data_IF_313236026732
#
_entry.id   IF_313236026732
#
_cell.length_a   1.000
_cell.length_b   1.000
_cell.length_c   1.000
_cell.angle_alpha   90.00
_cell.angle_beta   90.00
_cell.angle_gamma   90.00
#
_symmetry.space_group_name_H-M   'P 1'
#
loop_
_entity.id
_entity.type
_entity.pdbx_description
1 polymer ?
#
# COMPACT_ATOMS: atom_id res chain seq x y z
N UNK A 1 20.21 -3.16 -24.37
CA UNK A 1 20.10 -4.21 -23.49
C UNK A 1 19.94 -3.58 -22.02
N UNK A 2 19.10 -3.62 -21.30
CA UNK A 2 18.47 -2.67 -19.82
C UNK A 2 18.24 -4.60 -19.17
N UNK A 3 19.32 -5.12 -18.90
CA UNK A 3 18.94 -6.73 -18.19
C UNK A 3 19.76 -5.99 -17.01
N UNK A 4 18.87 -5.90 -15.89
CA UNK A 4 19.47 -5.41 -14.46
C UNK A 4 18.87 -4.59 -13.60
N UNK A 5 17.43 -4.33 -13.81
CA UNK A 5 16.56 -3.20 -12.81
C UNK A 5 16.21 -4.77 -12.10
N UNK A 6 16.93 -4.71 -10.73
CA UNK A 6 16.64 -5.95 -9.84
C UNK A 6 15.01 -6.01 -9.54
N UNK A 7 14.61 -7.35 -9.91
CA UNK A 7 13.25 -7.69 -9.45
C UNK A 7 12.49 -7.19 -7.97
N UNK A 8 13.77 -6.94 -7.33
CA UNK A 8 13.45 -6.55 -5.98
C UNK A 8 12.84 -4.57 -5.86
N UNK A 9 13.50 -4.00 -6.72
CA UNK A 9 13.66 -2.54 -6.27
C UNK A 9 12.45 -2.02 -7.24
N UNK A 10 10.99 -2.58 -6.75
CA UNK A 10 9.84 -2.06 -7.52
C UNK A 10 8.78 -1.22 -5.87
N UNK A 11 8.00 -0.04 -6.55
CA UNK A 11 7.51 0.60 -5.57
C UNK A 11 6.26 -0.02 -4.83
N UNK A 12 5.94 0.61 -4.01
CA UNK A 12 4.49 0.38 -3.51
C UNK A 12 3.57 0.18 -4.30
N UNK A 13 2.62 -1.43 -4.29
CA UNK A 13 1.23 -1.66 -5.31
C UNK A 13 0.44 -0.34 -5.26
N UNK A 14 0.01 0.39 -6.44
CA UNK A 14 -1.18 1.00 -6.23
C UNK A 14 -0.83 2.80 -5.22
N UNK A 15 -0.06 2.86 -5.14
CA UNK A 15 1.06 4.12 -4.26
C UNK A 15 1.53 4.61 -5.57
N UNK A 16 1.64 6.01 -5.88
CA UNK A 16 1.69 6.47 -7.09
C UNK A 16 1.52 8.26 -6.59
N UNK A 17 2.28 8.99 -7.33
CA UNK A 17 2.16 10.48 -7.15
C UNK A 17 0.71 11.25 -7.41
N UNK A 18 -0.21 10.65 -8.63
CA UNK A 18 -1.29 10.73 -8.21
C UNK A 18 -2.00 10.53 -6.96
N UNK A 19 -1.89 9.32 -6.78
CA UNK A 19 -2.46 9.08 -4.92
C UNK A 19 -2.05 10.46 -4.19
N UNK A 20 -0.76 10.24 -4.18
CA UNK A 20 -0.03 11.12 -3.11
C UNK A 20 -0.35 13.10 -3.36
N UNK A 21 -0.99 12.79 -4.66
CA UNK A 21 -1.48 14.37 -5.07
C UNK A 21 -3.38 14.88 -4.54
N UNK A 22 -3.81 13.33 -4.60
CA UNK A 22 -5.38 13.67 -4.04
C UNK A 22 -5.06 13.59 -2.73
N UNK A 23 -4.16 12.91 -1.56
CA UNK A 23 -3.63 12.85 -0.75
C UNK A 23 -3.67 14.73 -0.26
N UNK A 24 -2.86 15.62 -1.25
CA UNK A 24 -2.74 16.50 -0.46
C UNK A 24 -3.50 17.61 -0.71
N UNK A 25 -4.78 17.23 -1.57
CA UNK A 25 -6.10 17.99 -2.35
C UNK A 25 -6.85 17.76 -0.81
N UNK A 26 -7.00 15.91 -0.47
CA UNK A 26 -7.75 16.18 1.03
C UNK A 26 -7.27 16.91 2.28
N UNK A 27 -5.82 17.12 2.21
CA UNK A 27 -5.27 17.92 3.66
C UNK A 27 -5.82 19.48 2.91
N UNK A 28 -5.99 19.60 1.72
CA UNK A 28 -6.21 21.67 1.52
C UNK A 28 -8.00 21.61 1.64
N UNK A 29 -8.53 20.52 1.30
CA UNK A 29 -9.83 20.85 1.86
C UNK A 29 -10.05 20.78 3.06
N UNK A 30 -9.35 19.75 4.23
CA UNK A 30 -9.39 19.69 5.63
C UNK A 30 -9.00 20.93 6.07
N UNK A 31 -8.29 21.84 5.40
CA UNK A 31 -7.49 23.38 6.16
C UNK A 31 -6.34 22.79 6.84
N UNK A 32 -5.81 21.26 6.72
CA UNK A 32 -4.66 21.07 7.71
C UNK A 32 -3.53 21.68 6.35
N UNK A 33 -3.22 22.41 5.50
CA UNK A 33 -2.44 22.59 4.74
C UNK A 33 -3.05 23.99 3.90
N UNK A 34 -2.22 24.82 3.62
CA UNK A 34 -2.67 25.82 3.35
C UNK A 34 -1.37 26.34 1.94
N UNK A 35 -1.49 27.68 1.27
CA UNK A 35 -0.73 27.74 -0.16
C UNK A 35 0.49 28.92 0.14
N UNK A 36 0.20 29.35 1.72
CA UNK A 36 1.40 29.95 2.06
C UNK A 36 2.43 29.16 2.93
N UNK A 37 2.13 27.82 3.21
CA UNK A 37 3.15 26.73 3.68
C UNK A 37 3.98 26.78 2.93
N UNK A 38 5.24 26.22 3.03
CA UNK A 38 6.02 26.22 2.23
C UNK A 38 6.23 24.43 1.83
N UNK A 39 7.16 24.13 0.78
CA UNK A 39 6.83 22.35 0.48
C UNK A 39 7.70 21.89 1.24
N UNK A 40 8.07 22.09 1.93
CA UNK A 40 8.91 20.86 3.53
C UNK A 40 7.73 21.27 4.47
N UNK A 41 6.62 22.11 4.48
CA UNK A 41 6.02 22.14 5.46
C UNK A 41 4.73 21.08 5.34
N UNK A 42 4.30 21.59 3.88
CA UNK A 42 3.53 20.87 3.31
C UNK A 42 3.62 19.36 3.18
N UNK A 43 4.56 19.13 3.01
CA UNK A 43 5.04 17.62 2.90
C UNK A 43 5.30 16.48 3.84
N UNK A 44 6.05 17.51 5.31
CA UNK A 44 5.93 16.98 7.06
C UNK A 44 4.36 16.79 7.13
N UNK A 45 3.63 18.21 7.19
CA UNK A 45 2.01 17.63 7.40
C UNK A 45 1.58 16.47 6.49
N UNK A 46 1.74 16.00 4.92
CA UNK A 46 1.25 15.02 4.20
C UNK A 46 1.79 13.49 4.96
N UNK A 47 3.07 13.63 5.13
CA UNK A 47 3.78 12.37 6.54
C UNK A 47 2.99 11.92 7.53
N UNK A 48 2.72 13.45 7.86
CA UNK A 48 1.83 12.93 9.35
C UNK A 48 0.83 12.46 9.65
N UNK A 49 0.30 13.50 8.25
CA UNK A 49 -1.36 12.48 7.96
C UNK A 49 -1.58 11.57 7.85
N UNK A 50 -0.55 10.68 6.89
CA UNK A 50 -0.74 9.44 6.09
C UNK A 50 -0.19 8.55 7.86
N UNK A 51 0.77 8.98 8.17
CA UNK A 51 1.30 7.91 9.67
C UNK A 51 0.19 7.92 10.56
N UNK A 52 -0.92 8.55 10.74
CA UNK A 52 -1.81 8.83 11.65
C UNK A 52 -3.22 8.34 10.81
N UNK A 53 -3.05 8.07 9.39
CA UNK A 53 -4.40 7.34 9.16
C UNK A 53 -5.26 6.57 9.40
N UNK A 54 -5.76 6.31 9.11
CA UNK A 54 -6.87 5.39 8.92
C UNK A 54 -8.35 5.09 8.09
N UNK A 55 -7.62 4.54 6.67
CA UNK A 55 -8.16 4.50 5.19
C UNK A 55 -8.36 3.08 5.52
N UNK A 56 -8.30 1.91 6.02
CA UNK A 56 -8.79 0.64 6.28
C UNK A 56 -10.14 0.69 6.54
N UNK A 57 -10.23 0.88 7.75
CA UNK A 57 -11.86 0.83 8.67
C UNK A 57 -12.40 2.02 8.56
N UNK A 58 -12.11 3.40 8.42
CA UNK A 58 -13.00 4.60 8.44
C UNK A 58 -12.93 5.17 7.20
N UNK A 59 -11.91 4.88 6.61
CA UNK A 59 -12.01 5.26 4.74
C UNK A 59 -11.78 7.06 5.02
N UNK A 60 -11.21 7.12 3.66
CA UNK A 60 -11.25 9.04 3.54
C UNK A 60 -12.19 9.26 2.82
N UNK A 61 -12.24 10.44 2.59
CA UNK A 61 -12.91 11.08 1.50
C UNK A 61 -12.67 12.60 1.17
N UNK A 62 -13.10 12.57 -0.35
CA UNK A 62 -12.78 14.25 -0.80
C UNK A 62 -14.41 14.63 -1.15
N UNK A 63 -15.10 14.00 -1.24
CA UNK A 63 -16.60 14.31 -1.70
C UNK A 63 -16.99 14.91 -0.38
N UNK A 64 -18.08 16.15 -0.53
CA UNK A 64 -19.16 16.62 0.44
C UNK A 64 -20.43 15.54 0.52
N UNK A 65 -21.60 15.69 0.72
CA UNK A 65 -22.52 15.84 1.22
C UNK A 65 -23.25 15.40 -0.16
N UNK A 66 -23.13 14.51 -1.35
CA UNK A 66 -23.49 14.82 -2.26
C UNK A 66 -24.95 13.86 -2.39
N UNK A 67 -26.04 14.30 -3.45
CA UNK A 67 -26.96 13.56 -3.68
C UNK A 67 -26.99 12.39 -4.41
N UNK A 68 -26.95 10.79 -3.64
CA UNK A 68 -27.11 9.96 -4.69
C UNK A 68 -25.56 8.81 -4.54
N UNK A 69 -24.59 9.60 -4.15
CA UNK A 69 -23.19 8.76 -3.60
C UNK A 69 -23.73 7.48 -2.51
N UNK A 70 -23.18 6.88 -3.23
CA UNK A 70 -23.15 5.70 -1.95
C UNK A 70 -21.89 6.14 -0.69
N UNK A 71 -22.43 5.69 0.88
CA UNK A 71 -21.80 5.51 1.90
C UNK A 71 -20.81 4.96 1.39
N UNK A 72 -19.17 5.96 2.67
CA UNK A 72 -18.06 5.32 2.55
C UNK A 72 -18.16 4.15 3.04
N UNK A 73 -18.86 3.47 3.61
CA UNK A 73 -18.81 2.02 4.60
C UNK A 73 -19.19 1.13 3.27
N UNK A 74 -19.42 1.31 2.00
CA UNK A 74 -19.64 0.67 1.38
C UNK A 74 -18.68 0.13 0.58
N UNK A 75 -17.71 1.03 0.65
CA UNK A 75 -16.07 1.16 0.07
C UNK A 75 -15.50 0.19 1.09
N UNK A 76 -15.30 0.96 2.08
CA UNK A 76 -14.53 -0.04 3.37
C UNK A 76 -14.97 -1.48 3.50
N UNK A 77 -15.80 -1.59 3.42
CA UNK A 77 -16.26 -3.21 3.58
C UNK A 77 -16.01 -4.28 2.38
N UNK A 78 -15.59 -3.34 0.79
CA UNK A 78 -15.06 -4.15 -0.32
C UNK A 78 -13.57 -3.84 -0.65
N UNK A 79 -13.20 -2.87 -0.19
CA UNK A 79 -11.97 -2.46 -0.24
C UNK A 79 -10.81 -2.46 1.18
N UNK A 80 -9.66 -3.14 0.78
CA UNK A 80 -8.76 -2.76 1.95
C UNK A 80 -8.59 -2.06 2.37
N UNK A 81 -8.46 -0.68 1.21
CA UNK A 81 -7.77 0.57 1.53
C UNK A 81 -9.03 1.35 1.02
N UNK A 82 -9.47 2.40 1.33
CA UNK A 82 -10.41 3.40 1.04
C UNK A 82 -10.08 4.86 0.86
N UNK A 83 -9.85 5.72 -0.31
CA UNK A 83 -9.91 7.11 -0.45
C UNK A 83 -10.66 7.56 -1.81
N UNK A 84 -12.50 8.23 -1.31
CA UNK A 84 -13.22 8.31 -2.02
C UNK A 84 -12.62 9.94 -2.79
N UNK A 85 -12.94 9.54 -4.23
CA UNK A 85 -12.44 10.87 -4.79
C UNK A 85 -14.01 12.09 -4.85
N UNK A 86 -13.72 12.70 -5.31
CA UNK A 86 -14.64 14.54 -5.33
C UNK A 86 -16.19 13.96 -5.26
N UNK A 87 -16.40 13.33 -6.91
CA UNK A 87 -17.41 12.65 -6.88
C UNK A 87 -18.49 11.70 -5.71
N UNK A 88 -17.48 11.21 -5.41
CA UNK A 88 -18.49 10.10 -4.10
C UNK A 88 -18.37 9.18 -4.63
N UNK A 89 -18.43 8.73 -6.15
CA UNK A 89 -18.25 7.40 -6.68
C UNK A 89 -17.13 6.23 -7.19
N UNK A 90 -16.06 7.10 -6.46
CA UNK A 90 -14.60 6.40 -7.01
C UNK A 90 -13.90 5.87 -5.99
N UNK A 91 -12.98 4.89 -5.58
CA UNK A 91 -12.24 4.92 -4.69
C UNK A 91 -10.96 4.40 -5.64
N UNK A 92 -10.27 5.58 -5.07
CA UNK A 92 -9.07 5.98 -5.56
C UNK A 92 -7.42 5.16 -5.32
N UNK A 93 -7.89 4.72 -4.04
CA UNK A 93 -7.26 3.76 -3.49
C UNK A 93 -7.76 2.33 -3.68
N UNK A 94 -8.53 1.78 -4.68
CA UNK A 94 -9.08 0.37 -4.89
C UNK A 94 -7.87 -0.42 -5.32
N UNK A 95 -7.09 -0.48 -5.89
CA UNK A 95 -5.60 -1.28 -5.80
C UNK A 95 -4.82 -1.42 -4.78
N UNK A 96 -4.93 -0.77 -3.41
CA UNK A 96 -4.02 -0.18 -2.56
C UNK A 96 -3.93 -1.31 -2.19
N UNK A 97 -3.57 -2.53 -1.85
CA UNK A 97 -3.52 -3.54 -0.90
C UNK A 97 -3.07 -2.94 0.89
N UNK A 98 -3.61 -3.90 1.71
CA UNK A 98 -3.55 -3.48 3.45
C UNK A 98 -2.02 -3.65 3.57
N UNK A 99 -1.45 -4.28 3.28
CA UNK A 99 0.35 -4.40 3.62
C UNK A 99 0.77 -2.99 2.85
N UNK A 100 0.65 -3.05 1.67
CA UNK A 100 1.23 -1.84 1.06
C UNK A 100 0.77 -0.33 1.73
N UNK A 101 -0.63 -0.41 2.76
CA UNK A 101 -1.21 0.78 3.05
C UNK A 101 -0.19 0.86 4.53
N UNK A 102 -0.31 -0.56 5.21
CA UNK A 102 0.36 -0.23 6.25
C UNK A 102 2.30 -0.15 6.15
N UNK A 103 2.63 -0.67 5.38
CA UNK A 103 4.21 -0.29 4.88
C UNK A 103 4.13 1.06 4.68
N UNK A 104 3.89 2.20 3.93
CA UNK A 104 3.75 3.31 3.85
C UNK A 104 3.31 4.08 5.32
N UNK A 105 2.39 3.63 6.01
CA UNK A 105 2.19 4.38 7.42
C UNK A 105 3.56 4.47 7.88
N UNK A 106 4.36 3.31 8.42
CA UNK A 106 4.89 3.01 9.04
C UNK A 106 6.33 4.24 7.99
N UNK A 107 6.45 4.23 7.29
CA UNK A 107 7.86 4.53 6.30
C UNK A 107 7.49 6.65 6.66
N UNK A 108 6.30 6.59 6.40
CA UNK A 108 5.36 8.03 7.14
C UNK A 108 5.95 8.74 8.51
N UNK A 109 5.74 7.20 9.74
CA UNK A 109 6.04 7.40 10.83
C UNK A 109 7.84 7.85 11.07
N UNK A 110 8.69 7.16 10.55
CA UNK A 110 9.72 6.74 10.75
C UNK A 110 10.44 8.57 10.02
N UNK A 111 9.70 8.50 8.71
CA UNK A 111 9.91 9.96 8.15
C UNK A 111 9.78 11.21 8.67
N UNK A 112 8.14 11.35 9.56
CA UNK A 112 8.15 12.61 10.66
C UNK A 112 9.49 12.47 11.69
N UNK A 113 9.80 11.35 12.47
CA UNK A 113 10.89 11.38 13.50
C UNK A 113 12.14 11.96 13.10
N UNK A 114 12.92 11.29 11.88
CA UNK A 114 13.74 12.11 10.79
C UNK A 114 13.41 13.57 10.56
N UNK A 115 12.32 13.73 10.34
CA UNK A 115 12.18 15.05 9.88
C UNK A 115 12.11 16.18 11.28
N UNK A 116 12.01 15.70 12.53
CA UNK A 116 12.10 16.10 13.94
C UNK A 116 13.45 16.06 14.38
N UNK A 117 14.45 15.71 14.11
CA UNK A 117 15.89 15.66 14.37
C UNK A 117 16.70 16.64 14.47
N UNK A 118 15.78 18.17 13.95
CA UNK A 118 16.97 19.53 13.69
C UNK A 118 18.03 19.41 13.10
N UNK A 119 18.23 18.39 12.40
CA UNK A 119 19.63 18.73 11.32
C UNK A 119 19.12 18.66 10.03
N UNK A 120 18.43 20.06 9.59
CA UNK A 120 18.16 20.19 8.48
C UNK A 120 18.26 19.43 6.96
N UNK A 121 20.29 19.68 7.16
CA UNK A 121 21.10 19.04 6.07
C UNK A 121 21.02 16.92 5.90
N UNK A 122 21.10 16.39 7.24
CA UNK A 122 21.36 15.27 7.31
C UNK A 122 20.15 14.35 7.24
N UNK A 123 19.34 15.39 7.49
CA UNK A 123 17.24 15.24 7.62
C UNK A 123 17.31 15.11 5.71
N UNK A 124 17.85 15.35 5.06
CA UNK A 124 17.23 15.46 3.94
C UNK A 124 18.17 14.62 3.06
N UNK A 125 19.34 14.49 3.63
CA UNK A 125 20.31 13.24 2.73
C UNK A 125 19.73 11.76 2.94
N UNK A 126 19.36 11.66 4.80
CA UNK A 126 18.34 10.46 5.00
C UNK A 126 17.38 10.02 4.40
N UNK A 127 16.59 10.72 4.32
CA UNK A 127 15.12 10.55 3.12
C UNK A 127 15.08 10.04 1.85
N UNK A 128 15.93 10.77 1.00
CA UNK A 128 15.67 11.19 -0.08
C UNK A 128 17.27 11.07 -1.29
N UNK A 129 18.34 11.05 -0.44
CA UNK A 129 19.56 10.14 -1.36
C UNK A 129 20.12 9.02 -1.08
N UNK A 130 19.36 8.46 -0.02
CA UNK A 130 20.36 7.19 0.13
C UNK A 130 19.13 6.17 -0.41
N UNK A 131 18.75 5.78 -1.01
CA UNK A 131 18.24 4.68 -2.04
C UNK A 131 18.55 3.76 -1.13
N UNK A 132 17.41 2.96 -0.23
CA UNK A 132 17.35 1.70 0.67
C UNK A 132 17.61 0.49 -0.53
N UNK A 133 18.41 -0.57 -0.34
CA UNK A 133 18.35 -1.53 -1.23
C UNK A 133 17.17 -2.64 -1.25
N UNK A 134 16.61 -2.71 -1.77
CA UNK A 134 15.21 -3.70 -1.58
C UNK A 134 15.34 -4.63 -0.31
N UNK A 135 16.49 -5.74 -0.38
CA UNK A 135 16.96 -6.91 0.52
C UNK A 135 17.25 -5.97 2.15
N UNK A 136 17.25 -4.75 2.10
CA UNK A 136 17.67 -4.35 3.15
C UNK A 136 16.78 -3.46 4.18
N UNK A 137 16.02 -3.57 3.39
CA UNK A 137 14.29 -3.22 3.86
C UNK A 137 13.53 -4.14 5.06
N UNK A 138 14.06 -5.19 4.50
CA UNK A 138 13.08 -6.51 5.71
C UNK A 138 14.63 -6.75 6.25
N UNK A 139 13.45 -7.80 7.15
CA UNK A 139 14.35 -8.72 8.15
C UNK A 139 14.28 -9.98 7.81
N UNK A 140 13.50 -10.44 6.85
CA UNK A 140 13.18 -11.76 6.59
C UNK A 140 13.29 -11.53 5.23
N UNK A 141 13.73 -12.47 4.34
CA UNK A 141 13.20 -13.14 2.69
C UNK A 141 12.76 -14.24 2.73
N UNK A 142 11.86 -15.04 2.18
CA UNK A 142 11.61 -16.36 2.01
C UNK A 142 10.77 -16.03 0.20
N UNK A 143 11.46 -17.44 -0.56
CA UNK A 143 11.15 -17.51 -1.60
C UNK A 143 10.42 -18.74 -2.10
N UNK A 144 9.24 -18.47 -2.42
CA UNK A 144 8.54 -19.75 -2.68
C UNK A 144 8.95 -20.64 -4.10
N UNK A 145 9.50 -21.51 -4.69
CA UNK A 145 9.70 -22.06 -5.69
C UNK A 145 8.88 -22.94 -6.34
N UNK A 146 7.84 -23.22 -5.80
CA UNK A 146 6.61 -24.05 -5.62
C UNK A 146 5.35 -23.84 -6.25
N UNK A 147 5.30 -22.90 -7.00
CA UNK A 147 3.89 -22.23 -7.81
C UNK A 147 2.73 -22.69 -8.29
N UNK A 148 3.44 -24.27 -9.34
CA UNK A 148 2.67 -25.37 -9.46
C UNK A 148 2.11 -26.57 -8.51
N UNK A 149 2.47 -26.70 -7.31
CA UNK A 149 2.17 -27.35 -6.22
C UNK A 149 1.46 -26.42 -5.72
N UNK A 150 1.76 -25.28 -5.40
CA UNK A 150 0.65 -24.52 -4.23
C UNK A 150 -0.96 -23.98 -5.35
N UNK A 151 -0.59 -23.36 -6.17
CA UNK A 151 -1.61 -23.70 -7.50
C UNK A 151 -2.79 -25.07 -7.39
N UNK A 152 -2.35 -25.97 -7.19
CA UNK A 152 -2.99 -27.19 -7.14
C UNK A 152 -3.11 -27.43 -5.63
N UNK A 153 -2.79 -26.79 -4.63
CA UNK A 153 -3.29 -27.58 -3.11
C UNK A 153 -4.20 -26.08 -3.01
N UNK A 154 -4.19 -24.92 -3.66
CA UNK A 154 -5.63 -24.48 -3.18
C UNK A 154 -6.91 -24.43 -4.22
N UNK A 155 -6.55 -25.61 -5.30
CA UNK A 155 -7.46 -25.61 -5.83
C UNK A 155 -8.65 -25.08 -6.05
N UNK A 156 -8.98 -23.98 -6.65
CA UNK A 156 -9.82 -22.61 -6.57
C UNK A 156 -11.21 -23.75 -7.38
N UNK A 157 -11.72 -24.21 -6.27
CA UNK A 157 -13.22 -24.13 -6.83
C UNK A 157 -13.64 -23.60 -8.20
N UNK A 158 -14.20 -24.37 -9.11
CA UNK A 158 -14.88 -23.20 -10.37
C UNK A 158 -15.10 -22.09 -10.28
N UNK A 159 -16.42 -21.99 -9.10
CA UNK A 159 -16.94 -20.79 -8.13
C UNK A 159 -15.68 -19.63 -7.94
N UNK A 160 -14.55 -20.24 -6.86
CA UNK A 160 -13.60 -19.15 -6.77
C UNK A 160 -12.75 -19.23 -7.35
N UNK A 161 -12.89 -19.83 -9.11
CA UNK A 161 -12.18 -19.02 -9.91
C UNK A 161 -12.65 -18.15 -10.93
N UNK A 162 -14.11 -18.22 -10.87
CA UNK A 162 -15.06 -17.23 -11.53
C UNK A 162 -15.26 -15.61 -10.95
N UNK A 163 -15.36 -15.90 -9.45
CA UNK A 163 -15.07 -14.54 -8.64
C UNK A 163 -13.87 -14.19 -8.64
N UNK A 164 -12.29 -14.80 -8.44
CA UNK A 164 -11.15 -14.10 -8.71
C UNK A 164 -11.05 -13.81 -9.96
N UNK A 165 -11.41 -14.42 -10.90
CA UNK A 165 -11.16 -13.50 -12.25
C UNK A 165 -12.36 -11.91 -12.53
N UNK A 166 -13.42 -12.46 -11.95
CA UNK A 166 -13.92 -11.19 -11.76
C UNK A 166 -13.53 -10.12 -10.74
N UNK A 167 -12.87 -10.06 -10.05
CA UNK A 167 -12.37 -9.33 -9.10
C UNK A 167 -10.80 -8.55 -9.43
N UNK A 168 -9.78 -9.40 -9.94
CA UNK A 168 -8.84 -9.06 -10.30
C UNK A 168 -8.67 -9.31 -12.01
N UNK A 169 -9.25 -9.83 -12.70
CA UNK A 169 -9.16 -9.76 -14.13
C UNK A 169 -7.99 -10.52 -14.47
N UNK A 170 -7.29 -10.71 -13.64
CA UNK A 170 -5.95 -11.59 -14.48
C UNK A 170 -6.26 -13.08 -13.09
N UNK A 171 -6.07 -14.51 -13.92
CA UNK A 171 -5.92 -15.53 -12.89
C UNK A 171 -5.51 -15.81 -12.01
N UNK A 172 -5.37 -17.38 -11.41
CA UNK A 172 -4.84 -18.26 -10.30
C UNK A 172 -3.69 -17.05 -9.22
N UNK A 173 -2.92 -16.84 -10.01
CA UNK A 173 -1.72 -16.07 -9.14
C UNK A 173 -1.92 -15.32 -7.99
N UNK A 174 -2.90 -14.11 -8.07
CA UNK A 174 -3.56 -13.51 -7.18
C UNK A 174 -4.13 -13.85 -6.03
N UNK A 175 -5.80 -14.73 -6.07
CA UNK A 175 -6.25 -15.69 -5.31
C UNK A 175 -4.85 -16.34 -4.37
N UNK A 176 -4.10 -17.18 -5.30
CA UNK A 176 -2.42 -18.10 -3.99
C UNK A 176 -1.88 -17.05 -3.44
N UNK A 177 -1.53 -15.66 -3.98
CA UNK A 177 -0.92 -14.61 -2.83
C UNK A 177 -1.78 -14.56 -2.10
N UNK A 178 -3.06 -14.31 -2.24
CA UNK A 178 -4.05 -13.89 -0.88
C UNK A 178 -4.23 -14.85 0.10
N UNK A 179 -4.42 -16.22 -0.52
CA UNK A 179 -4.45 -17.12 0.52
C UNK A 179 -3.09 -17.67 1.49
N UNK A 180 -2.36 -17.15 0.45
CA UNK A 180 -0.74 -17.59 1.68
C UNK A 180 -0.45 -16.51 1.94
N UNK A 181 -1.09 -15.08 2.19
CA UNK A 181 -1.22 -13.80 2.56
C UNK A 181 -1.96 -14.55 4.30
N UNK A 182 -2.91 -14.59 4.28
CA UNK A 182 -4.31 -14.98 5.33
C UNK A 182 -3.30 -16.26 6.30
N UNK A 183 -2.97 -16.92 5.58
CA UNK A 183 -2.06 -18.08 6.13
C UNK A 183 -0.83 -17.92 7.09
N UNK A 184 0.26 -17.11 6.44
CA UNK A 184 1.24 -16.46 6.73
C UNK A 184 1.17 -15.91 8.16
N UNK A 185 -0.15 -14.66 7.62
CA UNK A 185 -0.24 -13.96 8.81
C UNK A 185 -0.35 -14.46 9.68
N UNK A 186 -1.68 -15.43 9.25
CA UNK A 186 -1.77 -16.32 11.02
C UNK A 186 -1.52 -17.25 11.25
N UNK A 187 -0.21 -17.71 10.56
CA UNK A 187 1.05 -18.49 11.34
C UNK A 187 2.39 -17.67 11.96
N UNK A 188 1.85 -16.13 11.59
CA UNK A 188 3.54 -16.08 12.20
C UNK A 188 2.52 -15.00 13.38
N UNK A 189 1.15 -14.11 13.54
CA UNK A 189 0.72 -13.63 14.37
C UNK A 189 1.57 -12.73 15.24
N UNK A 190 1.93 -12.19 16.10
CA UNK A 190 2.56 -10.90 16.33
C UNK A 190 3.84 -11.33 15.76
N UNK A 191 4.45 -12.26 15.65
CA UNK A 191 5.86 -12.33 15.57
C UNK A 191 6.61 -10.81 14.42
N UNK A 192 5.40 -10.55 13.49
CA UNK A 192 5.83 -9.96 12.49
C UNK A 192 4.84 -9.10 12.69
N UNK A 193 5.95 -7.41 12.34
CA UNK A 193 5.16 -5.82 11.98
C UNK A 193 4.52 -6.02 11.05
N UNK A 194 5.31 -6.50 9.88
CA UNK A 194 5.03 -6.12 8.24
C UNK A 194 5.14 -7.40 7.51
N UNK A 195 4.26 -7.58 6.69
CA UNK A 195 4.06 -8.54 5.80
C UNK A 195 4.03 -8.66 4.56
N UNK A 196 4.36 -8.87 3.85
CA UNK A 196 4.49 -8.78 2.08
C UNK A 196 4.45 -10.08 1.02
N UNK A 197 3.69 -10.38 0.13
CA UNK A 197 3.89 -11.01 -0.64
C UNK A 197 3.39 -10.59 -2.06
N UNK A 198 4.85 -10.90 -2.68
CA UNK A 198 4.89 -10.97 -4.07
C UNK A 198 5.04 -11.80 -5.15
N UNK A 199 4.33 -12.01 -6.33
CA UNK A 199 4.46 -12.55 -7.26
C UNK A 199 6.14 -11.90 -7.75
N UNK A 200 6.69 -12.85 -8.38
CA UNK A 200 7.97 -12.91 -8.76
C UNK A 200 8.12 -13.48 -10.40
N UNK A 201 8.10 -12.60 -11.48
CA UNK A 201 8.20 -13.03 -13.01
C UNK A 201 9.09 -14.52 -13.70
N UNK A 202 9.86 -15.06 -12.42
CA UNK A 202 10.36 -16.04 -12.61
C UNK A 202 10.07 -17.56 -12.06
N UNK A 203 8.52 -17.48 -11.59
CA UNK A 203 7.65 -18.50 -11.48
C UNK A 203 8.17 -18.48 -10.14
N UNK A 204 8.07 -17.71 -9.34
CA UNK A 204 8.03 -17.80 -7.60
C UNK A 204 6.85 -16.92 -6.92
N UNK A 205 6.79 -16.91 -5.65
CA UNK A 205 6.46 -16.27 -4.08
C UNK A 205 7.49 -15.72 -3.38
N UNK A 206 7.35 -14.14 -3.87
CA UNK A 206 8.57 -14.05 -2.71
C UNK A 206 7.55 -13.34 -1.34
N UNK A 207 8.39 -13.61 0.28
CA UNK A 207 7.83 -13.44 1.26
C UNK A 207 8.82 -12.34 1.93
N UNK A 208 8.46 -10.96 2.14
CA UNK A 208 9.27 -10.37 2.93
C UNK A 208 8.33 -10.22 4.51
N UNK A 209 9.66 -9.91 5.28
CA UNK A 209 8.81 -10.08 6.87
C UNK A 209 9.46 -8.94 7.20
#
# INVERSE_FOLDING_TARGET
MKKGESAYSQALPGINGFLLSMVMVLLLQKRKVNAKMSCYQMFKVALDYIAHSDWASTGATLAGAQEGAPDISTFTSQYDVTLVDSSGHYNIAANVPLSAYAELKSEARDSVRVLDSHAQSEDFEALFMNPADYLTRCDGFVHVRALASLNAAFSLDNRTKTDVIADWGYGTPAAVVEKMCALVRRGLGDRVTQLRLRYVEVGGLCMYV
#
